data_IF_626940057458
#
_entry.id   IF_626940057458
#
_cell.length_a   1.000
_cell.length_b   1.000
_cell.length_c   1.000
_cell.angle_alpha   90.00
_cell.angle_beta   90.00
_cell.angle_gamma   90.00
#
_symmetry.space_group_name_H-M   'P 1'
#
loop_
_entity.id
_entity.type
_entity.pdbx_description
1 polymer ?
#
# COMPACT_ATOMS: atom_id res chain seq x y z
N UNK A 1 2.71 24.33 12.97
CA UNK A 1 2.64 23.76 14.60
C UNK A 1 1.73 22.07 14.35
N UNK A 2 0.64 22.76 13.77
CA UNK A 2 -0.43 21.33 13.47
C UNK A 2 -0.04 20.26 12.90
N UNK A 3 0.55 20.12 11.89
CA UNK A 3 1.08 18.89 11.09
C UNK A 3 2.29 18.44 12.01
N UNK A 4 3.17 19.00 12.56
CA UNK A 4 4.18 18.62 13.38
C UNK A 4 3.86 18.30 14.62
N UNK A 5 2.16 18.23 15.42
CA UNK A 5 1.62 17.30 16.37
C UNK A 5 1.33 15.88 15.42
N UNK A 6 0.62 16.10 14.23
CA UNK A 6 0.19 14.41 13.81
C UNK A 6 1.84 13.72 13.67
N UNK A 7 2.03 14.59 13.05
CA UNK A 7 3.85 14.00 12.53
C UNK A 7 4.59 13.04 13.93
N UNK A 8 4.60 13.82 15.28
CA UNK A 8 5.09 13.15 15.97
C UNK A 8 4.21 12.32 17.02
N UNK A 9 2.99 12.13 16.61
CA UNK A 9 2.09 11.01 17.33
C UNK A 9 1.92 9.95 16.20
N UNK A 10 1.83 10.30 15.20
CA UNK A 10 2.14 8.81 14.15
C UNK A 10 3.39 8.48 14.39
N UNK A 11 4.94 8.88 14.79
CA UNK A 11 6.20 8.16 14.79
C UNK A 11 5.82 7.48 16.08
N UNK A 12 5.17 8.07 16.94
CA UNK A 12 5.30 6.82 18.58
C UNK A 12 4.53 5.97 18.48
N UNK A 13 3.46 6.14 17.37
CA UNK A 13 2.46 4.83 17.37
C UNK A 13 2.93 3.53 16.50
N UNK A 14 3.82 4.02 15.59
CA UNK A 14 4.64 2.71 14.63
C UNK A 14 5.82 2.65 15.47
N UNK A 15 6.53 3.52 16.40
CA UNK A 15 7.62 2.70 17.32
C UNK A 15 7.14 1.77 18.62
N UNK A 16 5.77 1.85 18.77
CA UNK A 16 5.16 1.21 19.36
C UNK A 16 4.84 -0.21 19.28
N UNK A 17 4.27 -0.04 17.69
CA UNK A 17 3.58 -1.17 16.90
C UNK A 17 4.82 -2.14 16.72
N UNK A 18 5.98 -1.16 15.93
CA UNK A 18 7.36 -1.99 15.26
C UNK A 18 7.65 -3.03 17.04
N UNK A 19 8.08 -2.79 17.87
CA UNK A 19 8.48 -2.82 19.57
C UNK A 19 7.61 -3.99 19.70
N UNK A 20 6.02 -3.68 19.24
CA UNK A 20 5.10 -5.27 19.92
C UNK A 20 5.27 -6.18 18.97
N UNK A 21 5.39 -5.59 17.65
CA UNK A 21 5.84 -6.67 16.78
C UNK A 21 7.20 -7.36 16.60
N UNK A 22 8.72 -6.58 17.19
CA UNK A 22 9.30 -7.42 17.34
C UNK A 22 9.70 -8.48 18.76
N UNK A 23 8.29 -8.00 20.03
CA UNK A 23 8.31 -8.91 20.75
C UNK A 23 7.66 -10.05 20.20
N UNK A 24 6.74 -10.26 19.65
CA UNK A 24 5.82 -11.17 18.99
C UNK A 24 6.63 -12.11 18.06
N UNK A 25 7.64 -11.72 17.64
CA UNK A 25 8.50 -12.32 17.08
C UNK A 25 9.09 -13.31 17.96
N UNK A 26 10.12 -12.47 18.48
CA UNK A 26 10.75 -13.28 19.27
C UNK A 26 10.08 -14.49 20.38
N UNK A 27 8.95 -14.57 20.46
CA UNK A 27 8.11 -14.83 21.03
C UNK A 27 8.00 -16.67 20.72
N UNK A 28 8.26 -16.51 18.89
CA UNK A 28 7.90 -17.17 17.61
C UNK A 28 8.52 -18.58 18.42
N UNK A 29 8.29 -19.67 18.03
CA UNK A 29 8.62 -21.24 18.23
C UNK A 29 9.82 -21.28 17.18
N UNK A 30 11.20 -21.77 17.24
CA UNK A 30 12.40 -21.86 16.58
C UNK A 30 12.04 -22.80 15.20
N UNK A 31 10.82 -23.63 14.80
CA UNK A 31 10.56 -24.40 14.23
C UNK A 31 9.46 -23.57 13.49
N UNK A 32 9.02 -22.35 13.59
CA UNK A 32 8.66 -21.88 12.95
C UNK A 32 9.12 -20.53 11.68
N UNK A 33 10.83 -20.21 12.42
CA UNK A 33 11.88 -19.62 11.86
C UNK A 33 12.22 -20.13 10.72
N UNK A 34 12.14 -21.56 10.71
CA UNK A 34 12.98 -22.83 9.63
C UNK A 34 12.06 -23.17 7.98
N UNK A 35 10.36 -22.92 8.72
CA UNK A 35 9.55 -23.15 7.58
C UNK A 35 9.23 -21.58 7.13
N UNK A 36 9.39 -21.46 7.36
CA UNK A 36 9.52 -19.56 6.82
C UNK A 36 11.01 -19.04 6.68
N UNK A 37 11.48 -19.95 5.19
CA UNK A 37 12.34 -19.41 4.63
C UNK A 37 11.94 -17.59 3.83
N UNK A 38 11.16 -17.18 4.17
CA UNK A 38 10.78 -16.21 3.79
C UNK A 38 10.64 -14.68 5.18
N UNK A 39 10.50 -15.38 6.53
CA UNK A 39 10.42 -14.44 7.72
C UNK A 39 11.53 -12.97 7.34
N UNK A 40 12.42 -12.77 6.72
CA UNK A 40 12.72 -11.60 6.06
C UNK A 40 11.69 -10.92 5.15
N UNK A 41 11.53 -11.58 4.23
CA UNK A 41 10.34 -10.77 3.31
C UNK A 41 8.90 -11.02 4.14
N UNK A 42 8.65 -11.53 5.37
CA UNK A 42 7.21 -10.90 6.03
C UNK A 42 7.67 -9.97 6.66
N UNK A 43 8.96 -9.62 7.57
CA UNK A 43 9.51 -8.41 7.87
C UNK A 43 9.68 -7.37 7.11
N UNK A 44 9.91 -7.47 5.99
CA UNK A 44 10.45 -6.60 5.02
C UNK A 44 8.55 -5.47 4.66
N UNK A 45 8.25 -6.61 4.86
CA UNK A 45 6.80 -6.67 4.11
C UNK A 45 5.58 -5.79 5.09
N UNK A 46 5.93 -6.15 6.48
CA UNK A 46 5.21 -5.72 7.65
C UNK A 46 5.78 -3.99 7.89
N UNK A 47 6.43 -3.65 7.76
CA UNK A 47 7.63 -2.69 8.12
C UNK A 47 7.19 -1.66 6.83
N UNK A 48 7.16 -2.36 5.84
CA UNK A 48 5.93 -1.53 4.12
C UNK A 48 4.81 -1.27 4.95
N UNK A 49 3.87 -1.89 5.47
CA UNK A 49 2.61 -1.71 5.67
C UNK A 49 2.91 -0.67 6.80
N UNK A 50 3.74 -1.05 7.93
CA UNK A 50 3.77 -0.13 9.02
C UNK A 50 4.15 1.52 8.37
N UNK A 51 4.90 1.46 7.71
CA UNK A 51 5.44 3.23 6.85
C UNK A 51 4.29 3.59 6.27
N UNK A 52 3.70 2.74 5.75
CA UNK A 52 2.42 3.47 5.05
C UNK A 52 1.04 3.88 5.87
N UNK A 53 0.83 3.25 7.22
CA UNK A 53 0.18 3.61 7.90
C UNK A 53 1.17 4.77 8.67
N UNK A 54 2.11 4.87 9.06
CA UNK A 54 2.71 6.22 9.48
C UNK A 54 2.44 7.52 8.46
N UNK A 55 2.65 7.39 7.35
CA UNK A 55 2.35 8.29 6.46
C UNK A 55 0.73 8.69 6.24
N UNK A 56 -0.40 7.78 6.51
CA UNK A 56 -1.20 7.77 6.68
C UNK A 56 -1.72 8.98 7.76
N UNK A 57 -0.68 8.64 8.86
CA UNK A 57 -2.01 8.81 10.40
C UNK A 57 -1.15 10.73 10.42
N UNK A 58 0.57 10.95 10.37
CA UNK A 58 0.98 11.97 9.85
C UNK A 58 0.48 12.94 9.39
N UNK A 59 0.55 12.74 7.91
CA UNK A 59 0.21 13.55 6.29
C UNK A 59 -1.48 13.48 6.42
N UNK A 60 -2.00 12.45 6.09
CA UNK A 60 -3.58 12.19 5.70
C UNK A 60 -4.20 12.78 6.70
N UNK A 61 -4.49 12.43 7.85
CA UNK A 61 -4.91 12.51 8.65
C UNK A 61 -4.84 14.00 8.54
N UNK A 62 -3.50 14.93 9.12
CA UNK A 62 -3.82 16.44 9.09
C UNK A 62 -4.19 17.17 8.21
N UNK A 63 -4.10 16.69 7.44
CA UNK A 63 -4.71 17.30 5.98
C UNK A 63 -6.09 17.04 6.00
N UNK A 64 -7.14 16.09 6.45
CA UNK A 64 -8.48 15.15 6.57
C UNK A 64 -8.90 16.51 7.70
N UNK A 65 -8.14 16.38 8.65
CA UNK A 65 -8.79 17.17 9.93
C UNK A 65 -8.97 18.62 9.66
N UNK A 66 -8.12 19.46 9.17
CA UNK A 66 -7.61 20.76 8.54
C UNK A 66 -9.21 20.83 7.49
N UNK A 67 -9.18 20.11 6.62
CA UNK A 67 -10.03 20.56 5.85
C UNK A 67 -11.72 20.37 6.44
N UNK A 68 -11.66 19.22 7.12
CA UNK A 68 -13.20 19.16 8.09
C UNK A 68 -13.34 20.31 8.82
N UNK A 69 -12.25 20.64 9.63
CA UNK A 69 -12.41 21.79 10.23
C UNK A 69 -12.77 22.99 9.55
N UNK A 70 -12.06 23.55 8.35
CA UNK A 70 -12.76 24.32 7.36
C UNK A 70 -13.70 24.43 6.52
N UNK A 71 -14.34 22.99 6.50
CA UNK A 71 -15.50 22.88 5.94
C UNK A 71 -16.65 22.87 6.86
N UNK A 72 -16.62 22.84 8.40
CA UNK A 72 -17.45 23.04 9.07
C UNK A 72 -17.83 24.87 9.54
N UNK A 73 -16.17 25.40 9.43
CA UNK A 73 -16.10 26.93 9.77
C UNK A 73 -16.84 27.56 8.51
N UNK A 74 -16.53 26.93 7.21
CA UNK A 74 -17.44 27.50 6.17
C UNK A 74 -18.51 27.64 6.14
N UNK A 75 -19.61 26.57 6.87
CA UNK A 75 -20.76 26.25 6.79
C UNK A 75 -21.23 27.11 8.12
N UNK A 76 -20.59 27.30 9.15
CA UNK A 76 -21.11 28.48 10.06
C UNK A 76 -20.93 29.63 9.49
N UNK A 77 -19.80 29.99 9.00
CA UNK A 77 -19.98 31.49 8.04
C UNK A 77 -21.24 32.13 7.08
N UNK A 78 -21.43 31.15 6.46
CA UNK A 78 -22.20 31.26 5.50
C UNK A 78 -23.67 31.39 5.88
N UNK A 79 -23.76 30.44 6.74
CA UNK A 79 -25.23 30.74 7.68
C UNK A 79 -25.34 32.00 8.64
N UNK A 80 -24.42 32.67 8.81
CA UNK A 80 -24.35 33.56 9.75
C UNK A 80 -24.62 35.29 8.66
N UNK A 81 -24.14 34.82 7.56
CA UNK A 81 -23.97 36.18 6.45
C UNK A 81 -25.22 36.30 5.60
N UNK A 82 -25.64 35.12 5.41
CA UNK A 82 -27.09 35.15 4.50
C UNK A 82 -27.47 33.74 4.37
N UNK A 83 -28.38 33.56 4.46
CA UNK A 83 -29.67 32.58 4.37
C UNK A 83 -29.49 31.93 3.32
N UNK A 84 -29.92 32.61 2.72
CA UNK A 84 -30.06 32.69 0.60
C UNK A 84 -28.77 31.95 0.29
N UNK A 85 -27.43 32.39 0.18
CA UNK A 85 -26.38 32.00 0.01
C UNK A 85 -25.97 30.97 0.18
N UNK A 86 -26.09 30.93 1.51
CA UNK A 86 -25.81 29.04 2.26
C UNK A 86 -26.69 28.35 1.96
N UNK A 87 -27.81 28.44 1.74
CA UNK A 87 -28.18 26.76 1.05
C UNK A 87 -27.61 26.77 -0.50
N UNK A 88 -27.88 27.88 -1.31
CA UNK A 88 -27.07 27.23 -2.73
C UNK A 88 -25.64 27.16 -2.59
N UNK A 89 -24.81 27.21 -2.06
CA UNK A 89 -23.27 26.74 -1.40
C UNK A 89 -23.67 25.14 -0.49
N UNK A 90 -24.83 24.79 -0.53
CA UNK A 90 -25.27 23.55 0.48
C UNK A 90 -25.46 22.33 -1.01
N UNK A 91 -26.14 23.32 -1.26
CA UNK A 91 -26.39 21.98 -2.91
C UNK A 91 -25.64 22.29 -3.51
N UNK A 92 -24.69 22.98 -4.31
CA UNK A 92 -23.62 23.05 -4.93
C UNK A 92 -22.45 22.24 -4.46
N UNK A 93 -21.80 22.49 -3.39
CA UNK A 93 -21.00 20.66 -2.81
C UNK A 93 -21.11 19.55 -2.92
N UNK A 94 -22.35 18.95 -2.48
CA UNK A 94 -22.62 17.53 -2.64
C UNK A 94 -22.98 17.57 -3.70
N UNK A 95 -23.17 18.14 -5.14
CA UNK A 95 -23.18 17.82 -6.49
C UNK A 95 -21.76 17.92 -6.74
N UNK A 96 -20.90 18.05 -6.51
CA UNK A 96 -19.63 18.29 -7.08
C UNK A 96 -19.16 16.99 -6.26
N UNK A 97 -19.16 16.78 -5.13
CA UNK A 97 -18.66 15.67 -4.48
C UNK A 97 -19.35 14.14 -5.02
N UNK A 98 -20.48 14.49 -5.48
CA UNK A 98 -21.20 13.07 -6.30
C UNK A 98 -20.12 13.03 -7.62
N UNK A 99 -20.45 13.89 -8.08
CA UNK A 99 -19.26 14.02 -9.70
C UNK A 99 -18.07 13.43 -9.39
N UNK A 100 -17.32 13.99 -8.68
CA UNK A 100 -16.20 13.53 -8.14
C UNK A 100 -16.11 12.53 -7.41
N UNK A 101 -16.91 11.92 -6.31
CA UNK A 101 -16.57 10.42 -6.10
C UNK A 101 -16.93 9.09 -6.93
N UNK A 102 -18.25 9.75 -8.10
CA UNK A 102 -18.00 8.83 -9.41
C UNK A 102 -16.93 8.49 -10.25
N UNK A 103 -16.30 9.65 -10.11
CA UNK A 103 -15.15 9.73 -11.08
C UNK A 103 -13.80 8.71 -10.58
N UNK A 104 -13.75 9.34 -8.86
CA UNK A 104 -12.62 8.50 -8.41
C UNK A 104 -12.66 6.99 -8.43
N UNK A 105 -14.30 6.20 -8.27
CA UNK A 105 -14.48 5.39 -8.22
C UNK A 105 -14.16 4.91 -9.65
N UNK A 106 -14.71 5.13 -10.55
CA UNK A 106 -14.20 5.15 -12.00
C UNK A 106 -12.72 4.68 -12.40
N UNK A 107 -11.78 5.83 -11.97
CA UNK A 107 -10.57 5.50 -11.56
C UNK A 107 -9.56 4.63 -11.37
N UNK A 108 -10.39 4.26 -9.93
CA UNK A 108 -9.87 2.93 -9.00
C UNK A 108 -10.07 1.42 -10.48
N UNK A 109 -10.95 1.60 -10.34
CA UNK A 109 -11.74 0.30 -11.31
C UNK A 109 -10.52 0.30 -12.52
N UNK A 110 -10.36 0.95 -13.40
CA UNK A 110 -9.75 1.24 -14.04
C UNK A 110 -8.31 0.62 -13.91
N UNK A 111 -7.52 1.05 -12.66
CA UNK A 111 -6.76 1.03 -12.49
C UNK A 111 -6.25 -0.76 -12.01
N UNK A 112 -7.52 -0.85 -11.26
CA UNK A 112 -7.13 -2.44 -10.63
C UNK A 112 -7.07 -3.22 -12.31
N UNK A 113 -8.16 -3.17 -12.58
CA UNK A 113 -8.43 -4.24 -13.99
C UNK A 113 -6.83 -3.83 -14.82
N UNK A 114 -5.77 -2.27 -15.02
CA UNK A 114 -4.96 -2.40 -15.73
C UNK A 114 -3.79 -3.35 -15.12
N UNK A 115 -3.76 -3.46 -13.32
CA UNK A 115 -3.24 -4.51 -12.30
C UNK A 115 -2.86 -5.99 -12.94
N UNK A 116 -4.21 -6.17 -13.12
CA UNK A 116 -4.75 -7.34 -13.37
C UNK A 116 -4.24 -7.53 -15.24
N UNK A 117 -4.52 -7.35 -16.02
CA UNK A 117 -3.36 -7.47 -17.50
C UNK A 117 -1.55 -7.36 -17.03
N UNK A 118 -1.33 -6.21 -16.12
CA UNK A 118 -0.13 -5.88 -15.70
C UNK A 118 0.46 -7.59 -15.40
N UNK A 119 -0.23 -8.09 -14.39
CA UNK A 119 0.02 -8.98 -13.81
C UNK A 119 -0.07 -10.67 -14.32
N UNK A 120 -0.41 -10.88 -14.97
CA UNK A 120 -1.01 -11.97 -16.33
C UNK A 120 0.39 -11.65 -17.74
N UNK A 121 0.30 -11.18 -17.68
CA UNK A 121 1.84 -10.23 -18.67
C UNK A 121 2.83 -10.62 -17.67
N UNK A 122 2.94 -10.46 -16.42
CA UNK A 122 4.25 -10.85 -15.84
C UNK A 122 5.01 -12.40 -15.80
N UNK A 123 3.48 -12.81 -15.28
CA UNK A 123 3.41 -14.60 -14.84
C UNK A 123 3.99 -15.26 -16.32
N UNK A 124 3.39 -14.53 -17.71
CA UNK A 124 4.03 -15.31 -18.59
C UNK A 124 5.63 -15.41 -18.66
N UNK A 125 5.88 -13.96 -18.67
CA UNK A 125 7.68 -13.88 -18.83
C UNK A 125 8.38 -14.47 -17.91
N UNK A 126 7.85 -15.02 -16.60
CA UNK A 126 8.49 -15.56 -15.47
C UNK A 126 8.63 -17.17 -15.87
N UNK A 127 7.66 -17.46 -16.71
CA UNK A 127 7.49 -19.11 -17.04
C UNK A 127 8.39 -19.32 -18.40
N UNK A 128 8.70 -18.26 -19.32
CA UNK A 128 9.24 -18.20 -20.59
C UNK A 128 10.55 -18.19 -19.81
N UNK A 129 10.99 -17.06 -18.66
CA UNK A 129 12.56 -16.84 -18.32
C UNK A 129 12.67 -18.51 -17.40
N UNK A 130 11.84 -19.18 -17.10
CA UNK A 130 12.02 -20.38 -16.17
C UNK A 130 12.57 -21.46 -17.45
N UNK A 131 11.57 -21.76 -18.34
CA UNK A 131 12.15 -22.36 -19.50
C UNK A 131 13.62 -22.50 -20.17
N UNK A 132 13.92 -21.13 -20.59
CA UNK A 132 14.94 -20.91 -21.13
C UNK A 132 15.88 -21.28 -20.10
N UNK A 133 16.57 -20.93 -18.94
CA UNK A 133 17.24 -21.26 -18.19
C UNK A 133 17.28 -22.72 -18.18
N UNK A 134 16.24 -23.41 -18.15
CA UNK A 134 16.29 -25.42 -17.55
C UNK A 134 16.49 -25.82 -18.90
N UNK A 135 16.47 -25.04 -19.96
CA UNK A 135 16.86 -25.36 -21.30
C UNK A 135 18.00 -25.62 -21.55
N UNK A 136 18.56 -24.64 -21.02
CA UNK A 136 20.58 -23.87 -21.46
C UNK A 136 21.08 -24.94 -20.56
N UNK A 137 20.45 -25.03 -19.04
CA UNK A 137 20.94 -26.11 -17.93
C UNK A 137 21.11 -27.28 -18.37
N UNK A 138 20.25 -28.06 -18.93
CA UNK A 138 20.02 -29.18 -19.71
C UNK A 138 21.25 -29.40 -20.83
N UNK A 139 21.11 -28.17 -21.75
CA UNK A 139 22.23 -28.46 -22.58
C UNK A 139 23.48 -28.62 -22.35
N UNK A 140 24.04 -27.70 -20.95
CA UNK A 140 25.34 -27.53 -20.73
C UNK A 140 25.90 -28.93 -19.93
N UNK A 141 24.69 -29.49 -19.32
CA UNK A 141 25.01 -30.98 -18.87
C UNK A 141 25.18 -31.75 -19.57
N UNK A 142 24.36 -31.71 -20.50
CA UNK A 142 24.57 -32.68 -21.81
C UNK A 142 25.49 -32.73 -22.25
N UNK A 143 26.19 -31.52 -22.47
CA UNK A 143 27.78 -31.15 -23.13
C UNK A 143 28.52 -31.83 -22.47
N UNK A 144 28.45 -31.72 -21.16
CA UNK A 144 29.92 -31.85 -20.13
C UNK A 144 29.92 -33.56 -19.83
N UNK A 145 28.30 -34.42 -19.92
CA UNK A 145 28.36 -35.96 -20.06
C UNK A 145 28.56 -36.25 -20.78
N UNK A 146 29.11 -36.08 -21.82
CA UNK A 146 30.10 -36.85 -22.74
C UNK A 146 30.42 -38.25 -22.58
N UNK A 147 30.54 -39.75 -22.77
CA UNK A 147 31.03 -40.52 -22.44
C UNK A 147 32.48 -41.60 -22.01
N UNK A 148 32.90 -40.71 -21.14
CA UNK A 148 34.12 -41.25 -20.53
C UNK A 148 34.11 -42.12 -19.61
N UNK A 149 32.79 -42.57 -19.43
CA UNK A 149 32.68 -43.11 -17.87
C UNK A 149 31.72 -44.51 -18.02
N UNK A 150 31.72 -45.01 -19.29
CA UNK A 150 31.05 -46.11 -19.31
C UNK A 150 32.23 -47.45 -19.21
N UNK A 151 33.38 -47.78 -18.45
CA UNK A 151 33.36 -49.28 -18.76
C UNK A 151 32.43 -50.29 -17.57
#
# INVERSE_FOLDING_TARGET
AEIGCWMYTSERQLMRLRLAYLRAVLNQEIGAFDTELTSGKVISGISKHMSVIQDAIGEKLGHFTSSCATFFAGIVIATICSWEVALLCLVVVPIILIIGATYTKKMNSISTTKMLFHSEATSMIEQVYVYTITFWLNYSFDSYSCPCFKF
#
